data_IF_825651551906
#
_entry.id   IF_825651551906
#
_cell.length_a   1.000
_cell.length_b   1.000
_cell.length_c   1.000
_cell.angle_alpha   90.00
_cell.angle_beta   90.00
_cell.angle_gamma   90.00
#
_symmetry.space_group_name_H-M   'P 1'
#
loop_
_entity.id
_entity.type
_entity.pdbx_description
1 polymer ?
#
# COMPACT_ATOMS: atom_id res chain seq x y z
N UNK A 1 9.02 35.24 33.49
CA UNK A 1 9.38 34.41 33.19
C UNK A 1 7.89 33.46 33.05
N UNK A 2 8.05 33.76 31.22
CA UNK A 2 6.92 33.15 30.40
C UNK A 2 7.87 32.15 29.44
N UNK A 3 7.94 30.79 30.03
CA UNK A 3 8.57 29.77 29.32
C UNK A 3 7.25 28.28 29.36
N UNK A 4 6.18 28.76 28.57
CA UNK A 4 5.21 27.59 28.78
C UNK A 4 4.07 28.00 27.86
N UNK A 5 3.68 26.76 26.59
CA UNK A 5 2.75 27.34 25.56
C UNK A 5 3.60 26.95 24.14
N UNK A 6 4.57 26.59 24.00
CA UNK A 6 4.66 26.36 22.65
C UNK A 6 5.89 25.37 21.87
N UNK A 7 5.90 24.63 23.00
CA UNK A 7 6.68 23.43 22.25
C UNK A 7 5.99 21.82 22.22
N UNK A 8 4.64 21.96 22.85
CA UNK A 8 3.82 21.06 23.07
C UNK A 8 2.89 20.55 21.75
N UNK A 9 2.29 21.29 21.01
CA UNK A 9 1.64 21.45 20.04
C UNK A 9 1.94 21.33 18.63
N UNK A 10 3.36 20.85 18.44
CA UNK A 10 3.80 20.37 17.11
C UNK A 10 4.22 18.97 17.04
N UNK A 11 4.05 17.95 18.45
CA UNK A 11 4.43 16.61 18.37
C UNK A 11 2.83 16.18 18.04
N UNK A 12 1.82 16.69 18.55
CA UNK A 12 0.51 15.80 18.54
C UNK A 12 -0.24 16.20 17.12
N UNK A 13 0.59 17.13 16.60
CA UNK A 13 0.01 17.57 14.70
C UNK A 13 0.72 15.95 14.19
N UNK A 14 1.87 15.68 14.12
CA UNK A 14 2.80 14.97 13.53
C UNK A 14 2.71 13.33 13.70
N UNK A 15 1.82 13.47 14.91
CA UNK A 15 1.13 12.23 15.34
C UNK A 15 0.24 11.81 14.54
N UNK A 16 -0.58 11.97 13.57
CA UNK A 16 -1.61 11.64 12.32
C UNK A 16 -0.84 10.75 11.89
N UNK A 17 -0.61 9.30 12.53
CA UNK A 17 -0.26 8.29 12.12
C UNK A 17 -0.48 7.80 10.31
N UNK A 18 0.77 7.64 10.19
CA UNK A 18 1.42 7.01 7.98
C UNK A 18 0.73 6.14 8.67
N UNK A 19 -0.66 5.57 8.16
CA UNK A 19 -1.04 4.46 8.16
C UNK A 19 -0.24 3.27 7.36
N UNK A 20 0.57 2.25 7.71
CA UNK A 20 0.89 1.64 6.56
C UNK A 20 0.02 0.70 5.67
N UNK A 21 0.23 0.51 4.41
CA UNK A 21 -0.79 0.30 3.38
C UNK A 21 -1.24 -0.59 3.57
N UNK A 22 -0.99 -1.93 4.25
CA UNK A 22 -1.34 -3.12 4.93
C UNK A 22 -2.73 -2.72 5.89
N UNK A 23 -2.36 -1.95 6.59
CA UNK A 23 -3.92 -1.62 7.31
C UNK A 23 -4.58 -0.51 6.84
N UNK A 24 -4.48 0.00 6.09
CA UNK A 24 -5.35 0.74 4.93
C UNK A 24 -5.97 -0.30 4.50
N UNK A 25 -5.99 -1.60 4.04
CA UNK A 25 -6.09 -2.91 3.09
C UNK A 25 -7.39 -3.52 4.37
N UNK A 26 -6.95 -3.44 5.24
CA UNK A 26 -7.71 -4.39 6.99
C UNK A 26 -9.09 -3.59 7.07
N UNK A 27 -8.59 -1.78 7.11
CA UNK A 27 -9.36 -1.49 7.63
C UNK A 27 -10.13 -1.20 6.40
N UNK A 28 -10.59 -1.15 5.44
CA UNK A 28 -11.16 -1.12 4.15
C UNK A 28 -12.01 -2.87 3.69
N UNK A 29 -11.56 -3.82 3.98
CA UNK A 29 -11.95 -5.22 4.25
C UNK A 29 -13.57 -4.90 5.23
N UNK A 30 -13.19 -4.45 6.41
CA UNK A 30 -13.71 -4.41 7.77
C UNK A 30 -14.86 -3.46 7.53
N UNK A 31 -14.54 -2.24 6.78
CA UNK A 31 -15.55 -0.95 6.09
C UNK A 31 -16.93 -1.89 5.25
N UNK A 32 -15.99 -2.48 4.20
CA UNK A 32 -16.95 -2.95 3.07
C UNK A 32 -17.71 -4.19 3.64
N UNK A 33 -17.31 -5.35 4.82
CA UNK A 33 -18.26 -6.16 5.14
C UNK A 33 -19.29 -5.67 6.43
N UNK A 34 -19.06 -4.27 6.43
CA UNK A 34 -20.27 -3.69 7.56
C UNK A 34 -21.53 -3.56 6.52
N UNK A 35 -22.59 -3.70 7.25
CA UNK A 35 -24.00 -2.70 6.78
C UNK A 35 -23.87 -1.31 6.96
N UNK A 36 -23.91 -1.29 5.67
CA UNK A 36 -23.98 0.60 5.22
C UNK A 36 -22.63 1.26 4.91
N UNK A 37 -21.53 0.93 4.59
CA UNK A 37 -20.03 1.77 4.45
C UNK A 37 -20.63 2.81 4.49
N UNK A 38 -19.84 4.34 4.75
CA UNK A 38 -20.14 5.43 4.42
C UNK A 38 -19.08 5.53 3.56
N UNK A 39 -19.42 6.13 2.04
CA UNK A 39 -19.35 6.35 0.90
C UNK A 39 -18.12 7.54 1.31
N UNK A 40 -17.80 8.21 2.07
CA UNK A 40 -16.92 9.31 2.49
C UNK A 40 -15.81 8.63 3.03
N UNK A 41 -15.97 7.44 3.49
CA UNK A 41 -15.02 6.91 4.66
C UNK A 41 -14.54 5.82 3.38
N UNK A 42 -14.90 5.25 2.37
CA UNK A 42 -14.91 4.22 1.20
C UNK A 42 -13.65 5.30 0.50
N UNK A 43 -14.29 6.34 -0.07
CA UNK A 43 -13.72 7.36 -1.13
C UNK A 43 -12.13 7.94 -0.03
N UNK A 44 -11.73 7.98 1.05
CA UNK A 44 -11.12 8.74 1.84
C UNK A 44 -10.12 7.61 1.85
N UNK A 45 -10.22 6.41 2.29
CA UNK A 45 -9.46 4.89 2.45
C UNK A 45 -8.69 4.55 1.22
N UNK A 46 -9.78 4.61 -0.03
CA UNK A 46 -9.29 4.32 -1.40
C UNK A 46 -8.05 5.72 -2.13
N UNK A 47 -8.40 6.61 -1.79
CA UNK A 47 -7.36 7.67 -1.75
C UNK A 47 -6.06 7.34 -0.75
N UNK A 48 -6.12 7.25 0.46
CA UNK A 48 -4.79 6.69 0.97
C UNK A 48 -4.31 5.52 0.45
N UNK A 49 -4.62 4.57 0.09
CA UNK A 49 -4.66 3.64 -0.32
C UNK A 49 -3.50 4.08 -1.84
N UNK A 50 -4.30 4.82 -2.42
CA UNK A 50 -3.32 4.77 -4.03
C UNK A 50 -2.49 5.72 -3.60
N UNK A 51 -2.39 6.73 -2.50
CA UNK A 51 -1.04 7.56 -2.61
C UNK A 51 -0.34 6.56 -1.79
N UNK A 52 -0.66 5.53 -1.27
CA UNK A 52 0.47 4.20 -0.20
C UNK A 52 1.28 3.54 -1.66
N UNK A 53 0.48 2.96 -2.30
CA UNK A 53 0.99 2.19 -3.60
C UNK A 53 1.52 3.20 -4.68
N UNK A 54 1.44 4.70 -4.91
CA UNK A 54 2.04 5.73 -5.44
C UNK A 54 3.43 6.32 -5.48
N UNK A 55 3.41 6.16 -3.65
CA UNK A 55 4.83 6.15 -3.10
C UNK A 55 5.37 5.06 -2.86
N UNK A 56 5.16 3.82 -3.08
CA UNK A 56 5.91 2.51 -3.13
C UNK A 56 6.43 2.49 -4.43
N UNK A 57 5.91 2.83 -5.35
CA UNK A 57 6.27 2.77 -6.76
C UNK A 57 7.37 4.12 -7.23
N UNK A 58 6.96 5.16 -6.81
CA UNK A 58 7.90 6.25 -6.48
C UNK A 58 9.38 5.79 -5.92
N UNK A 59 9.33 5.42 -4.60
CA UNK A 59 10.64 5.09 -4.20
C UNK A 59 11.18 3.96 -4.74
N UNK A 60 10.21 3.14 -5.54
CA UNK A 60 11.40 1.73 -5.61
C UNK A 60 12.03 2.54 -7.31
N UNK A 61 11.26 3.06 -8.12
CA UNK A 61 12.19 4.08 -9.17
C UNK A 61 12.78 5.08 -8.98
N UNK A 62 12.52 5.53 -7.92
CA UNK A 62 13.82 6.77 -7.44
C UNK A 62 15.24 6.12 -6.75
N UNK A 63 14.86 5.25 -6.18
CA UNK A 63 15.61 4.49 -5.47
C UNK A 63 16.30 3.14 -6.23
N UNK A 64 16.01 2.94 -7.29
CA UNK A 64 16.20 1.93 -7.97
C UNK A 64 16.70 0.42 -7.75
N UNK A 65 15.37 0.17 -6.56
CA UNK A 65 15.76 -1.08 -5.57
C UNK A 65 15.90 -2.32 -6.27
N UNK A 66 14.70 -2.33 -6.92
CA UNK A 66 14.57 -3.84 -8.25
C UNK A 66 15.92 -3.87 -9.21
N UNK A 67 16.54 -2.56 -9.67
CA UNK A 67 17.12 -2.56 -10.47
C UNK A 67 18.56 -3.17 -9.82
N UNK A 68 18.64 -2.45 -8.33
CA UNK A 68 20.35 -3.00 -7.67
C UNK A 68 20.06 -4.48 -7.20
N UNK A 69 18.97 -5.07 -6.60
CA UNK A 69 18.79 -6.29 -6.60
C UNK A 69 18.50 -6.95 -7.66
N UNK A 70 18.55 -6.81 -8.70
CA UNK A 70 18.70 -7.49 -10.26
C UNK A 70 20.40 -7.86 -10.70
N UNK A 71 20.56 -6.70 -10.31
CA UNK A 71 22.41 -6.68 -10.30
C UNK A 71 23.04 -7.39 -9.60
N UNK A 72 22.73 -7.50 -8.38
CA UNK A 72 23.47 -8.59 -7.72
C UNK A 72 22.51 -10.13 -8.05
N UNK A 73 21.31 -10.23 -8.28
CA UNK A 73 20.71 -11.19 -8.43
C UNK A 73 20.29 -11.64 -9.91
N UNK A 74 21.32 -11.50 -10.91
CA UNK A 74 20.55 -11.48 -12.13
C UNK A 74 19.13 -12.54 -12.71
N UNK A 75 19.45 -13.65 -12.30
CA UNK A 75 18.58 -14.44 -12.16
C UNK A 75 16.67 -14.23 -11.98
N UNK A 76 17.08 -13.34 -10.98
CA UNK A 76 15.55 -12.88 -10.56
C UNK A 76 15.22 -11.25 -11.95
N UNK A 77 15.95 -11.22 -13.16
CA UNK A 77 15.09 -10.23 -13.60
C UNK A 77 13.68 -10.11 -13.56
N UNK A 78 13.58 -11.67 -13.80
CA UNK A 78 11.84 -12.24 -14.24
C UNK A 78 11.07 -12.11 -13.56
N UNK A 79 11.21 -12.18 -12.09
CA UNK A 79 10.94 -11.81 -10.90
C UNK A 79 10.51 -10.11 -10.61
N UNK A 80 11.81 -9.63 -10.87
CA UNK A 80 11.73 -8.30 -10.64
C UNK A 80 10.77 -7.12 -11.40
N UNK A 81 10.84 -8.04 -12.85
CA UNK A 81 9.73 -7.46 -13.91
C UNK A 81 8.95 -7.79 -13.41
N UNK A 82 8.17 -8.66 -13.19
CA UNK A 82 6.83 -9.08 -12.60
C UNK A 82 6.32 -8.13 -11.40
N UNK A 83 7.26 -8.08 -10.40
CA UNK A 83 6.58 -6.62 -8.79
C UNK A 83 6.45 -5.75 -9.83
N UNK A 84 7.46 -4.65 -10.59
CA UNK A 84 7.30 -3.69 -11.16
C UNK A 84 5.98 -3.56 -11.73
N UNK A 85 5.30 -5.04 -12.62
CA UNK A 85 3.92 -5.14 -13.36
C UNK A 85 2.78 -5.19 -12.56
N UNK A 86 3.00 -5.99 -11.29
CA UNK A 86 1.72 -6.06 -10.37
C UNK A 86 1.57 -4.97 -9.48
N UNK A 87 3.20 -4.39 -9.53
CA UNK A 87 2.59 -2.32 -8.77
C UNK A 87 1.76 -1.73 -9.73
N UNK A 88 1.92 -1.48 -11.18
CA UNK A 88 0.87 -1.15 -11.74
C UNK A 88 -0.13 -1.18 -12.14
N UNK A 89 -0.39 -2.78 -11.60
CA UNK A 89 -1.83 -3.06 -11.77
C UNK A 89 -2.51 -2.89 -10.89
N UNK A 90 -1.88 -2.99 -9.60
CA UNK A 90 -2.51 -2.55 -7.87
C UNK A 90 -2.89 -1.05 -8.16
N UNK A 91 -2.35 -0.32 -8.83
CA UNK A 91 -2.26 1.06 -9.10
C UNK A 91 -3.29 1.40 -10.63
N UNK A 92 -3.64 0.82 -11.26
CA UNK A 92 -5.01 0.72 -11.90
C UNK A 92 -5.87 -0.03 -11.61
N UNK A 93 -5.93 -0.97 -10.60
CA UNK A 93 -7.21 -1.56 -9.67
C UNK A 93 -7.88 -0.61 -8.87
N UNK A 94 -6.81 0.25 -7.84
CA UNK A 94 -7.43 1.36 -6.88
C UNK A 94 -8.55 2.28 -7.87
N UNK A 95 -7.32 2.82 -8.98
CA UNK A 95 -8.10 3.54 -10.09
C UNK A 95 -9.61 3.34 -10.48
N UNK A 96 -9.44 1.74 -10.87
CA UNK A 96 -10.91 1.40 -10.92
C UNK A 96 -12.31 1.46 -9.88
N UNK A 97 -11.19 1.20 -9.04
CA UNK A 97 -12.08 0.97 -7.74
C UNK A 97 -12.58 2.22 -7.37
N UNK A 98 -11.90 3.67 -7.26
CA UNK A 98 -12.47 4.77 -6.69
C UNK A 98 -13.33 5.29 -7.61
N UNK A 99 -13.12 4.95 -9.56
CA UNK A 99 -14.50 5.14 -10.29
C UNK A 99 -15.90 4.14 -10.70
N UNK A 100 -15.53 3.23 -9.73
CA UNK A 100 -16.99 2.52 -9.15
C UNK A 100 -17.28 3.66 -7.85
N UNK A 101 -16.63 3.62 -6.97
CA UNK A 101 -17.22 4.21 -5.52
C UNK A 101 -18.16 5.60 -5.85
N UNK A 102 -17.58 5.98 -6.46
CA UNK A 102 -17.46 7.33 -7.38
C UNK A 102 -19.11 7.54 -8.35
N UNK A 103 -19.34 6.75 -8.79
CA UNK A 103 -20.38 6.54 -9.88
C UNK A 103 -22.12 6.28 -9.13
N UNK A 104 -21.88 6.17 -7.55
CA UNK A 104 -23.22 6.23 -6.92
C UNK A 104 -23.65 5.15 -7.09
N UNK A 105 -23.80 3.65 -7.86
CA UNK A 105 -24.33 2.53 -7.80
C UNK A 105 -24.40 1.58 -6.33
N UNK A 106 -24.50 2.58 -5.59
CA UNK A 106 -24.32 1.75 -4.17
C UNK A 106 -22.69 0.96 -4.14
N UNK A 107 -22.01 0.95 -3.41
CA UNK A 107 -21.24 0.35 -2.31
C UNK A 107 -21.40 -0.90 -2.69
N UNK A 108 -22.10 -1.89 -3.60
CA UNK A 108 -22.41 -3.16 -3.75
C UNK A 108 -21.75 -4.15 -3.87
N UNK A 109 -21.87 -5.64 -3.42
CA UNK A 109 -21.24 -6.54 -4.27
C UNK A 109 -20.17 -6.51 -5.12
N UNK A 110 -20.41 -5.47 -5.73
CA UNK A 110 -19.17 -5.27 -7.17
C UNK A 110 -18.00 -4.68 -6.74
N UNK A 111 -18.29 -3.63 -5.42
CA UNK A 111 -17.02 -3.26 -5.06
C UNK A 111 -16.58 -3.90 -3.71
N UNK A 112 -16.90 -4.37 -3.08
CA UNK A 112 -16.32 -5.28 -2.42
C UNK A 112 -15.77 -6.55 -2.90
N UNK A 113 -16.13 -7.61 -3.69
CA UNK A 113 -15.61 -8.03 -4.80
C UNK A 113 -14.04 -7.63 -5.04
N UNK A 114 -14.58 -6.57 -5.59
CA UNK A 114 -13.16 -6.37 -6.64
C UNK A 114 -11.88 -5.10 -5.56
N UNK A 115 -12.86 -5.05 -4.34
CA UNK A 115 -11.69 -4.52 -3.26
C UNK A 115 -10.89 -6.21 -2.73
N UNK A 116 -11.64 -6.98 -2.41
CA UNK A 116 -10.77 -8.62 -2.04
C UNK A 116 -9.96 -8.80 -3.33
N UNK A 117 -10.18 -9.05 -4.12
CA UNK A 117 -9.27 -9.04 -5.66
C UNK A 117 -8.13 -8.25 -5.71
N UNK A 118 -8.23 -6.84 -4.94
CA UNK A 118 -7.62 -6.25 -4.86
C UNK A 118 -6.14 -6.54 -3.71
N UNK A 119 -7.21 -6.68 -2.56
CA UNK A 119 -6.37 -7.31 -0.99
C UNK A 119 -5.17 -8.26 -1.70
N UNK A 120 -6.32 -9.28 -2.33
CA UNK A 120 -5.44 -10.73 -2.55
C UNK A 120 -4.19 -10.41 -3.40
N UNK A 121 -4.28 -9.28 -4.65
CA UNK A 121 -3.25 -9.29 -5.17
C UNK A 121 -2.28 -8.10 -4.24
N UNK A 122 -2.48 -7.21 -3.29
CA UNK A 122 -1.40 -6.88 -2.64
C UNK A 122 -0.47 -8.05 -1.59
N UNK A 123 -1.71 -9.05 -1.04
CA UNK A 123 -0.58 -9.80 0.01
C UNK A 123 0.19 -10.73 -1.26
N UNK A 124 -0.17 -11.26 -2.57
CA UNK A 124 0.80 -11.54 -3.34
C UNK A 124 1.63 -11.09 -3.02
N UNK A 125 1.74 -9.95 -4.06
CA UNK A 125 2.64 -8.81 -4.30
C UNK A 125 3.59 -8.67 -2.69
N UNK A 126 3.36 -8.83 -1.81
CA UNK A 126 4.32 -8.01 -0.63
C UNK A 126 4.93 -9.28 -0.23
N UNK A 127 4.55 -10.39 -0.23
CA UNK A 127 5.03 -11.70 -0.32
C UNK A 127 6.25 -12.13 -1.22
N UNK A 128 5.93 -11.68 -2.65
CA UNK A 128 6.80 -12.37 -3.49
C UNK A 128 7.60 -11.19 -3.65
N UNK A 129 7.61 -10.08 -3.21
CA UNK A 129 8.79 -8.91 -3.15
C UNK A 129 9.65 -9.42 -2.00
N UNK A 130 8.87 -9.54 -0.73
CA UNK A 130 9.70 -10.34 0.66
C UNK A 130 11.02 -11.87 0.20
N UNK A 131 10.29 -12.60 -0.81
CA UNK A 131 11.19 -13.19 -1.39
C UNK A 131 12.14 -12.71 -2.03
N UNK A 132 11.67 -12.22 -2.87
CA UNK A 132 12.65 -11.51 -3.93
C UNK A 132 13.43 -11.01 -3.29
N UNK A 133 13.66 -9.66 -2.65
CA UNK A 133 14.91 -9.15 -1.82
C UNK A 133 15.72 -10.00 -0.78
N UNK A 134 14.88 -10.81 -0.35
CA UNK A 134 15.72 -12.02 0.64
C UNK A 134 16.78 -12.82 -0.32
N UNK A 135 16.20 -12.97 -1.30
CA UNK A 135 16.87 -13.90 -2.73
C UNK A 135 18.13 -12.90 -3.06
N UNK A 136 18.16 -10.61 -3.05
CA UNK A 136 18.90 -10.86 -3.83
C UNK A 136 20.14 -10.09 -2.32
N UNK A 137 19.50 -9.75 -1.51
CA UNK A 137 20.64 -9.61 0.10
C UNK A 137 19.71 -10.47 1.11
N UNK A 138 20.38 -11.51 0.79
CA UNK A 138 20.23 -12.78 1.81
C UNK A 138 21.58 -12.16 3.03
N UNK A 139 20.65 -11.51 4.01
CA UNK A 139 20.87 -10.78 5.08
C UNK A 139 20.97 -11.89 6.45
N UNK A 140 21.36 -12.48 7.09
CA UNK A 140 21.22 -13.44 8.62
C UNK A 140 19.73 -12.67 9.34
N UNK A 141 18.68 -13.44 9.46
CA UNK A 141 17.40 -13.20 9.43
C UNK A 141 16.63 -12.28 11.02
N UNK A 142 17.69 -11.82 11.75
CA UNK A 142 17.83 -10.64 12.77
C UNK A 142 17.86 -9.47 11.82
N UNK A 143 18.26 -8.66 10.97
CA UNK A 143 18.28 -7.50 10.35
C UNK A 143 17.09 -7.30 9.75
N UNK A 144 15.69 -7.93 9.41
CA UNK A 144 14.51 -7.69 8.88
C UNK A 144 14.01 -6.99 10.50
N UNK A 145 14.04 -6.74 11.42
CA UNK A 145 13.17 -6.44 12.98
C UNK A 145 14.16 -5.00 13.18
N UNK A 146 14.22 -4.08 12.86
CA UNK A 146 14.96 -3.07 13.21
C UNK A 146 13.82 -1.57 12.82
#
# INVERSE_FOLDING_TARGET
>A
MAHTNRKLEMDDAQSLTTRSTRESIELMVELLRGENPSPTHVDALLVELAEGIDHCIATHQVEGIYEDAIQRAPWLTADGERLKQQLAAMAQSLQALRMLASRGGGLGESLAGRFEEFAELYAEHEAAEQDFFQAAFPGPDWALQS
#
